data_IF_045424978434
#
_entry.id   IF_045424978434
#
_cell.length_a   1.000
_cell.length_b   1.000
_cell.length_c   1.000
_cell.angle_alpha   90.00
_cell.angle_beta   90.00
_cell.angle_gamma   90.00
#
_symmetry.space_group_name_H-M   'P 1'
#
loop_
_entity.id
_entity.type
_entity.pdbx_description
1 polymer ?
#
# COMPACT_ATOMS: atom_id res chain seq x y z
N UNK A 1 -49.64 -2.93 1.28
CA UNK A 1 -48.29 -3.03 1.95
C UNK A 1 -46.98 -2.61 1.15
N UNK A 2 -45.81 -2.80 2.17
CA UNK A 2 -44.65 -1.89 1.40
C UNK A 2 -44.51 -2.69 0.08
N UNK A 3 -43.41 -1.87 -0.80
CA UNK A 3 -42.99 -2.79 -2.31
C UNK A 3 -42.03 -3.96 -1.78
N UNK A 4 -42.45 -5.28 -2.12
CA UNK A 4 -41.28 -6.47 -1.89
C UNK A 4 -39.82 -5.89 -2.67
N UNK A 5 -38.86 -6.09 -1.96
CA UNK A 5 -37.89 -5.30 -1.91
C UNK A 5 -37.08 -6.12 -3.06
N UNK A 6 -36.28 -5.71 -4.42
CA UNK A 6 -36.02 -6.39 -4.99
C UNK A 6 -34.46 -6.85 -4.85
N UNK A 7 -33.88 -8.37 -5.26
CA UNK A 7 -32.87 -8.73 -5.15
C UNK A 7 -32.14 -8.55 -5.36
N UNK A 8 -30.96 -7.61 -4.58
CA UNK A 8 -29.57 -7.10 -5.29
C UNK A 8 -29.45 -5.92 -4.69
N UNK A 9 -30.40 -5.29 -4.18
CA UNK A 9 -30.30 -3.86 -3.38
C UNK A 9 -29.48 -3.92 -2.20
N UNK A 10 -28.31 -3.62 -1.86
CA UNK A 10 -28.28 -3.25 -0.59
C UNK A 10 -28.76 -2.63 0.39
N UNK A 11 -29.47 -3.50 1.74
CA UNK A 11 -30.43 -2.71 2.68
C UNK A 11 -30.25 -1.31 2.76
N UNK A 12 -30.93 -0.48 2.65
CA UNK A 12 -31.16 0.65 3.23
C UNK A 12 -30.43 1.04 4.50
N UNK A 13 -30.70 0.43 5.35
CA UNK A 13 -29.94 0.71 6.82
C UNK A 13 -28.27 0.23 6.91
N UNK A 14 -27.85 -0.81 5.75
CA UNK A 14 -26.20 -1.46 5.78
C UNK A 14 -25.71 -0.15 5.64
N UNK A 15 -26.41 0.58 4.21
CA UNK A 15 -25.57 2.20 3.92
C UNK A 15 -25.55 2.93 4.86
N UNK A 16 -26.74 2.90 5.83
CA UNK A 16 -26.61 4.37 6.93
C UNK A 16 -25.73 3.67 8.10
N UNK A 17 -25.57 2.43 8.50
CA UNK A 17 -24.74 1.61 9.15
C UNK A 17 -23.35 1.82 9.01
N UNK A 18 -23.07 1.73 7.81
CA UNK A 18 -21.81 1.76 7.66
C UNK A 18 -21.57 3.68 7.19
N UNK A 19 -21.97 4.38 7.04
CA UNK A 19 -21.93 5.93 6.81
C UNK A 19 -21.61 6.28 8.78
N UNK A 20 -22.09 5.65 9.30
CA UNK A 20 -22.05 5.95 10.93
C UNK A 20 -21.13 5.24 11.30
N UNK A 21 -21.01 3.97 10.86
CA UNK A 21 -19.53 3.58 11.52
C UNK A 21 -17.87 4.00 11.31
N UNK A 22 -18.30 4.35 9.90
CA UNK A 22 -16.86 4.80 9.36
C UNK A 22 -16.91 6.72 9.79
N UNK A 23 -18.09 7.30 9.93
CA UNK A 23 -18.02 8.63 10.51
C UNK A 23 -17.70 8.61 12.23
N UNK A 24 -18.17 7.95 12.93
CA UNK A 24 -18.18 7.55 14.32
C UNK A 24 -16.85 7.81 14.89
N UNK A 25 -16.41 6.31 14.10
CA UNK A 25 -14.55 5.67 14.17
C UNK A 25 -13.27 6.51 13.37
N UNK A 26 -13.87 7.51 12.73
CA UNK A 26 -12.79 8.48 11.77
C UNK A 26 -12.14 7.35 10.84
N UNK A 27 -12.69 6.48 10.59
CA UNK A 27 -12.09 4.81 9.70
C UNK A 27 -10.98 5.45 8.59
N UNK A 28 -11.76 6.56 7.93
CA UNK A 28 -11.25 7.40 6.66
C UNK A 28 -9.85 7.97 6.97
N UNK A 29 -9.92 9.20 8.41
CA UNK A 29 -9.02 9.74 8.99
C UNK A 29 -7.43 9.03 9.04
N UNK A 30 -8.00 7.97 9.82
CA UNK A 30 -7.05 6.78 10.38
C UNK A 30 -6.27 6.28 9.77
N UNK A 31 -6.79 5.47 7.99
CA UNK A 31 -6.99 4.94 6.83
C UNK A 31 -5.87 6.06 6.40
N UNK A 32 -6.25 7.22 6.16
CA UNK A 32 -5.46 8.32 5.22
C UNK A 32 -4.03 8.34 6.00
N UNK A 33 -4.11 8.62 7.37
CA UNK A 33 -3.03 8.78 8.05
C UNK A 33 -2.13 7.73 8.09
N UNK A 34 -2.37 6.20 8.11
CA UNK A 34 -1.40 5.20 7.65
C UNK A 34 -0.90 5.23 6.52
N UNK A 35 -1.63 5.18 5.67
CA UNK A 35 -1.21 5.18 4.42
C UNK A 35 -0.24 6.58 3.97
N UNK A 36 -0.32 7.39 4.43
CA UNK A 36 1.09 8.67 4.88
C UNK A 36 2.48 8.02 5.70
N UNK A 37 2.27 7.42 6.80
CA UNK A 37 3.05 7.21 7.44
C UNK A 37 3.63 5.46 7.36
N UNK A 38 2.86 4.77 7.18
CA UNK A 38 3.44 3.48 7.08
C UNK A 38 4.75 3.11 6.14
N UNK A 39 4.36 3.38 4.77
CA UNK A 39 6.11 3.28 4.36
C UNK A 39 7.12 3.80 4.84
N UNK A 40 7.02 4.70 5.66
CA UNK A 40 8.77 4.81 6.19
C UNK A 40 9.04 4.00 7.76
N UNK A 41 7.55 3.10 8.12
CA UNK A 41 8.04 2.27 9.04
C UNK A 41 8.66 0.77 8.26
N UNK A 42 8.25 0.69 7.04
CA UNK A 42 8.85 -0.48 5.90
C UNK A 42 10.46 -0.16 5.63
N UNK A 43 11.33 -1.56 6.09
CA UNK A 43 12.56 -1.30 5.26
C UNK A 43 12.34 -1.33 4.05
N UNK A 44 13.48 -1.50 3.12
CA UNK A 44 13.55 -1.45 1.95
C UNK A 44 13.27 -2.65 1.24
N UNK A 45 12.25 -3.07 0.49
CA UNK A 45 12.01 -4.28 0.23
C UNK A 45 10.89 -4.96 0.92
N UNK A 46 10.93 -4.33 1.87
CA UNK A 46 9.27 -4.35 2.42
C UNK A 46 7.57 -4.47 1.95
N UNK A 47 7.39 -5.03 2.27
CA UNK A 47 5.73 -5.17 1.71
C UNK A 47 4.47 -4.71 2.56
N UNK A 48 3.93 -3.99 2.13
CA UNK A 48 3.09 -3.36 2.45
C UNK A 48 1.82 -3.62 1.80
N UNK A 49 0.71 -4.25 2.73
CA UNK A 49 -0.61 -5.23 2.45
C UNK A 49 -1.44 -4.24 3.17
N UNK A 50 -2.78 -4.06 2.56
CA UNK A 50 -3.84 -3.89 3.00
C UNK A 50 -5.03 -4.49 2.53
N UNK A 51 -5.93 -4.67 3.41
CA UNK A 51 -7.32 -4.99 3.35
C UNK A 51 -8.27 -3.90 3.49
N UNK A 52 -9.29 -3.94 2.24
CA UNK A 52 -10.44 -2.84 2.28
C UNK A 52 -11.36 -3.78 2.40
N UNK A 53 -13.18 -3.48 2.58
CA UNK A 53 -14.08 -4.04 2.67
C UNK A 53 -14.45 -3.38 1.96
N UNK A 54 -14.69 -2.45 1.54
CA UNK A 54 -15.45 -0.88 0.87
C UNK A 54 -14.75 -0.44 -0.17
N UNK A 55 -15.52 0.07 -1.15
CA UNK A 55 -14.97 0.82 -2.35
C UNK A 55 -14.34 2.51 -2.14
N UNK A 56 -14.60 2.66 -0.93
CA UNK A 56 -14.15 4.40 -0.36
C UNK A 56 -12.72 4.04 -0.03
N UNK A 57 -12.53 2.80 1.03
CA UNK A 57 -11.16 2.14 1.33
C UNK A 57 -10.37 1.84 0.77
N UNK A 58 -10.86 1.08 -0.78
CA UNK A 58 -10.33 0.55 -1.70
C UNK A 58 -9.41 1.41 -2.85
N UNK A 59 -10.32 2.54 -3.04
CA UNK A 59 -10.04 3.58 -3.60
C UNK A 59 -8.84 4.40 -3.38
N UNK A 60 -9.09 4.77 -1.94
CA UNK A 60 -7.93 5.45 -0.83
C UNK A 60 -6.33 4.74 -1.17
N UNK A 61 -6.84 3.49 -0.78
CA UNK A 61 -5.64 2.80 -0.83
C UNK A 61 -5.05 2.52 -2.51
N UNK A 62 -5.98 2.34 -3.32
CA UNK A 62 -5.25 2.10 -4.32
C UNK A 62 -4.64 3.87 -4.85
N UNK A 63 -4.95 5.10 -4.39
CA UNK A 63 -4.96 6.40 -5.04
C UNK A 63 -3.31 6.33 -4.20
N UNK A 64 -2.99 6.27 -2.74
CA UNK A 64 -2.01 6.31 -2.58
C UNK A 64 -0.83 5.44 -2.88
N UNK A 65 -1.32 4.06 -2.70
CA UNK A 65 -0.28 3.28 -3.79
C UNK A 65 0.16 3.68 -4.74
N UNK A 66 -0.26 4.20 -5.56
CA UNK A 66 0.23 4.97 -7.17
C UNK A 66 0.65 6.06 -6.81
N UNK A 67 -0.10 6.74 -6.24
CA UNK A 67 1.19 8.45 -5.98
C UNK A 67 2.31 8.47 -5.64
N UNK A 68 2.68 7.42 -3.81
CA UNK A 68 3.53 7.67 -3.20
C UNK A 68 4.87 6.91 -4.08
N UNK A 69 5.73 7.52 -4.41
CA UNK A 69 6.98 6.98 -5.26
C UNK A 69 8.03 6.23 -4.07
N UNK A 70 8.00 6.01 -3.16
CA UNK A 70 8.67 5.17 -1.96
C UNK A 70 7.98 3.77 -2.05
N UNK A 71 7.11 3.52 -3.17
CA UNK A 71 6.16 2.17 -3.09
C UNK A 71 6.11 1.95 -4.45
N UNK A 72 6.38 0.34 -4.97
CA UNK A 72 6.15 -0.20 -6.21
C UNK A 72 4.48 -1.20 -5.89
N UNK A 73 3.47 -1.37 -6.77
CA UNK A 73 2.70 -1.78 -6.68
C UNK A 73 2.80 -3.10 -7.34
N UNK A 74 3.09 -3.97 -6.30
CA UNK A 74 2.43 -5.56 -6.94
C UNK A 74 1.13 -5.91 -7.49
N UNK A 75 0.17 -5.48 -7.17
CA UNK A 75 -1.07 -5.61 -7.63
C UNK A 75 -1.70 -4.64 -8.48
N UNK A 76 -2.02 -4.98 -9.51
CA UNK A 76 -2.74 -4.14 -10.65
C UNK A 76 -4.20 -3.68 -10.76
N UNK A 77 -4.63 -5.04 -10.04
CA UNK A 77 -6.16 -5.37 -9.70
C UNK A 77 -6.21 -5.81 -8.07
N UNK A 78 -7.31 -5.62 -7.19
CA UNK A 78 -7.33 -6.41 -5.88
C UNK A 78 -7.21 -7.94 -6.22
N UNK A 79 -6.66 -8.30 -4.84
CA UNK A 79 -6.79 -9.74 -4.53
C UNK A 79 -8.27 -10.04 -3.76
N UNK A 80 -9.02 -10.91 -4.24
CA UNK A 80 -10.47 -11.09 -3.67
C UNK A 80 -10.76 -12.36 -3.58
N UNK A 81 -11.39 -12.58 -2.52
CA UNK A 81 -11.42 -13.66 -1.99
C UNK A 81 -11.93 -14.74 -2.70
N UNK A 82 -11.61 -16.28 -3.05
CA UNK A 82 -12.58 -17.23 -3.96
C UNK A 82 -13.57 -17.64 -3.52
N UNK A 83 -14.50 -18.10 -4.45
CA UNK A 83 -15.79 -18.58 -4.22
C UNK A 83 -16.25 -19.26 -2.95
N UNK A 84 -15.24 -20.05 -2.68
CA UNK A 84 -15.47 -21.17 -1.49
C UNK A 84 -15.26 -20.82 -0.16
N UNK A 85 -13.93 -19.33 -0.24
CA UNK A 85 -13.76 -19.00 0.90
C UNK A 85 -14.61 -18.00 1.33
N UNK A 86 -15.18 -17.30 0.28
CA UNK A 86 -16.31 -16.10 0.21
C UNK A 86 -17.73 -16.77 1.44
N UNK A 87 -17.69 -18.79 0.83
CA UNK A 87 -18.63 -19.22 1.35
C UNK A 87 -18.56 -19.23 2.94
N UNK A 88 -17.80 -19.94 2.85
CA UNK A 88 -16.89 -20.49 4.43
C UNK A 88 -16.59 -19.26 5.31
N UNK A 89 -16.66 -18.07 4.67
CA UNK A 89 -16.49 -17.19 5.46
C UNK A 89 -17.22 -15.53 4.76
N UNK A 90 -18.29 -15.34 5.13
CA UNK A 90 -19.32 -14.01 4.17
C UNK A 90 -19.09 -12.76 4.44
N UNK A 91 -18.11 -12.58 5.37
CA UNK A 91 -17.45 -11.20 5.55
C UNK A 91 -16.14 -11.34 5.10
N UNK A 92 -15.20 -12.34 4.25
CA UNK A 92 -14.56 -12.07 3.45
C UNK A 92 -14.91 -11.86 2.03
N UNK A 93 -16.19 -12.12 1.73
CA UNK A 93 -16.71 -11.35 0.31
C UNK A 93 -16.78 -10.36 -0.39
N UNK A 94 -16.36 -9.46 0.57
CA UNK A 94 -15.94 -7.98 0.01
C UNK A 94 -15.01 -7.51 0.04
N UNK A 95 -14.03 -8.50 0.77
CA UNK A 95 -12.09 -8.05 1.04
C UNK A 95 -11.80 -8.00 -0.22
N UNK A 96 -10.81 -6.78 -0.44
CA UNK A 96 -9.96 -6.26 -1.18
C UNK A 96 -8.45 -6.32 -0.63
N UNK A 97 -7.86 -7.06 -1.10
CA UNK A 97 -6.52 -7.13 -0.70
C UNK A 97 -5.15 -6.49 -2.22
N UNK A 98 -4.89 -5.11 -1.64
CA UNK A 98 -3.29 -4.80 -2.40
C UNK A 98 -2.26 -5.09 -2.02
N UNK A 99 -0.96 -5.06 -2.36
CA UNK A 99 -0.04 -5.14 -2.00
C UNK A 99 1.12 -4.25 -2.70
N UNK A 100 2.03 -2.99 -1.87
CA UNK A 100 2.83 -2.55 -2.63
C UNK A 100 4.15 -2.73 -1.98
N UNK A 101 5.37 -2.29 -2.60
CA UNK A 101 6.86 -3.24 -2.12
C UNK A 101 7.66 -1.64 -1.72
N UNK A 102 8.07 -1.03 -0.26
CA UNK A 102 9.11 -0.17 -0.35
C UNK A 102 10.16 -0.38 -1.41
N UNK A 103 10.29 0.61 -1.88
CA UNK A 103 11.44 1.02 -2.62
C UNK A 103 12.56 1.09 -2.25
N UNK A 104 13.58 0.82 -2.18
CA UNK A 104 15.20 2.23 -1.34
C UNK A 104 14.36 2.96 -2.16
N UNK A 105 14.83 3.59 -0.92
CA UNK A 105 14.76 5.36 -1.25
C UNK A 105 16.58 5.60 -1.71
N UNK A 106 16.86 6.46 -3.15
CA UNK A 106 18.38 6.38 -3.85
C UNK A 106 18.88 6.74 -2.86
N UNK A 107 19.87 5.51 -2.35
CA UNK A 107 20.88 6.12 -1.22
C UNK A 107 21.45 7.31 -1.01
N UNK A 108 21.52 7.77 -0.15
CA UNK A 108 22.35 8.94 0.31
C UNK A 108 24.09 8.38 -0.07
N UNK A 109 24.41 8.47 -1.11
CA UNK A 109 25.94 8.25 -1.67
C UNK A 109 26.92 7.87 -0.50
N UNK A 110 27.37 6.63 -0.59
CA UNK A 110 28.74 6.28 -0.37
C UNK A 110 29.34 6.95 -1.15
N UNK A 111 30.28 7.87 -1.42
CA UNK A 111 31.17 8.51 -1.88
C UNK A 111 32.17 9.00 -1.01
N UNK A 112 33.05 8.56 -0.32
CA UNK A 112 34.30 9.11 0.39
C UNK A 112 34.89 7.76 0.56
N UNK A 113 36.03 7.54 0.01
CA UNK A 113 37.14 8.47 -0.64
C UNK A 113 38.61 7.65 -0.65
N UNK A 114 39.48 7.65 -1.59
CA UNK A 114 40.71 7.83 -1.69
C UNK A 114 41.52 6.54 -1.74
N UNK A 115 41.55 6.15 -3.01
CA UNK A 115 42.62 5.12 -3.39
C UNK A 115 44.34 5.84 -3.61
N UNK A 116 44.22 5.45 -2.04
CA UNK A 116 46.44 6.18 -2.01
C UNK A 116 46.86 4.30 -2.48
N UNK A 117 48.32 4.61 -2.61
CA UNK A 117 48.91 3.78 -3.36
C UNK A 117 48.74 3.92 -5.22
N UNK A 118 49.63 3.88 -6.19
CA UNK A 118 51.16 3.89 -6.24
C UNK A 118 52.04 4.98 -7.07
N UNK A 119 52.78 5.57 -6.74
CA UNK A 119 53.22 6.58 -7.27
C UNK A 119 54.72 6.12 -7.97
N UNK A 120 54.58 6.00 -9.29
CA UNK A 120 55.84 4.62 -10.21
C UNK A 120 57.15 5.83 -9.69
N UNK A 121 57.94 5.31 -9.18
CA UNK A 121 59.50 5.82 -9.27
C UNK A 121 60.28 6.29 -10.93
N UNK A 122 59.95 7.44 -11.24
CA UNK A 122 60.68 7.65 -12.68
C UNK A 122 62.15 7.92 -12.33
N UNK A 123 63.49 7.73 -12.57
CA UNK A 123 64.40 7.68 -12.41
C UNK A 123 64.68 8.80 -13.72
N UNK A 124 65.62 9.83 -12.55
CA UNK A 124 65.93 11.32 -13.20
C UNK A 124 67.05 11.08 -14.05
N UNK A 125 67.40 11.73 -15.22
CA UNK A 125 67.88 11.73 -16.78
C UNK A 125 69.54 12.23 -16.56
N UNK A 126 70.77 11.31 -17.14
CA UNK A 126 71.92 11.54 -16.82
C UNK A 126 72.12 13.40 -17.16
N UNK A 127 72.86 13.85 -16.55
CA UNK A 127 73.88 15.50 -16.23
C UNK A 127 74.58 15.29 -15.41
#
# INVERSE_FOLDING_TARGET
>A
PPPRQRPGRIHPATRTFQALRMAVNQELEALSTLLQRGPDWLLPGGIFAVISFHSLEDRLVKQAFLRDSRLERLTRKPLTAEPEEAAANPRSRSAKLRLARRVQGAGVGGVEGSGAKDQALRPPPPG
#
